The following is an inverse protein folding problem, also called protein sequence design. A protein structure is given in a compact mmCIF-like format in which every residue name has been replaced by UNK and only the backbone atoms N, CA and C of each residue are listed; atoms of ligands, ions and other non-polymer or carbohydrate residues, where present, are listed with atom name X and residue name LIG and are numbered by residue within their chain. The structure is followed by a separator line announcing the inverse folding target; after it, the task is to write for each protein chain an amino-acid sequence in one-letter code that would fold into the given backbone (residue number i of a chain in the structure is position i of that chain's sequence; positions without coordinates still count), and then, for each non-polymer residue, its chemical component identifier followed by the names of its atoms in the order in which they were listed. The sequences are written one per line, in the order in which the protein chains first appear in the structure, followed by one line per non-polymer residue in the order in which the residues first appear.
data_IF_993165610707
#
_entry.id   IF_993165610707
#
_cell.length_a   1.000
_cell.length_b   1.000
_cell.length_c   1.000
_cell.angle_alpha   90.00
_cell.angle_beta   90.00
_cell.angle_gamma   90.00
#
_symmetry.space_group_name_H-M   'P 1'
#
loop_
_entity.id
_entity.type
_entity.pdbx_description
1 polymer ?
#
# COMPACT_ATOMS: atom_id res chain seq x y z
N UNK A 1 26.18 1.85 13.10
CA UNK A 1 26.28 3.13 13.09
C UNK A 1 26.00 2.94 14.58
N UNK A 2 26.20 4.17 15.16
CA UNK A 2 26.54 4.74 16.68
C UNK A 2 25.40 5.58 16.39
N UNK A 3 24.24 5.69 17.28
CA UNK A 3 22.70 6.23 17.31
C UNK A 3 23.35 7.45 17.55
N UNK A 4 22.71 8.53 16.41
CA UNK A 4 23.24 9.71 16.63
C UNK A 4 22.11 10.61 17.91
N UNK A 5 20.74 10.82 17.64
CA UNK A 5 19.44 10.45 18.10
C UNK A 5 18.77 9.44 18.84
N UNK A 6 18.54 10.22 20.33
CA UNK A 6 18.02 9.63 21.35
C UNK A 6 16.41 10.09 21.57
N UNK A 7 15.76 9.14 20.74
CA UNK A 7 13.86 9.71 21.14
C UNK A 7 13.56 9.10 22.81
N UNK A 8 13.02 10.07 23.35
CA UNK A 8 12.20 9.69 24.52
C UNK A 8 10.83 10.14 24.20
N UNK A 9 10.50 8.78 24.45
CA UNK A 9 8.61 8.74 24.26
C UNK A 9 8.31 9.08 25.88
N UNK A 10 7.58 10.16 26.27
CA UNK A 10 6.31 10.16 27.41
C UNK A 10 5.24 10.10 27.01
N UNK A 11 4.13 9.39 27.47
CA UNK A 11 2.87 8.92 27.63
C UNK A 11 2.30 10.31 28.32
N UNK A 12 0.54 10.02 27.76
CA UNK A 12 0.06 10.96 28.36
C UNK A 12 -1.38 10.57 28.31
N UNK A 13 -2.22 10.19 30.12
CA UNK A 13 -2.91 9.50 29.71
C UNK A 13 -4.29 10.71 28.87
N UNK A 14 -4.10 11.55 28.46
CA UNK A 14 -5.52 12.27 27.55
C UNK A 14 -5.21 12.79 26.51
N UNK A 15 -3.86 12.74 26.09
CA UNK A 15 -3.48 13.43 24.93
C UNK A 15 -2.35 12.56 24.88
N UNK A 16 -1.79 12.52 22.57
CA UNK A 16 -1.04 11.62 22.26
C UNK A 16 0.39 12.02 22.75
N UNK A 17 0.95 10.69 22.95
CA UNK A 17 2.53 10.75 23.11
C UNK A 17 3.69 11.61 22.94
N UNK A 18 4.16 12.13 23.28
CA UNK A 18 5.28 13.04 23.11
C UNK A 18 6.90 12.85 22.81
N UNK A 19 7.10 12.52 21.75
CA UNK A 19 8.60 12.32 21.50
C UNK A 19 9.62 13.70 21.74
N UNK A 20 10.40 13.73 22.10
CA UNK A 20 12.18 14.40 22.75
C UNK A 20 12.83 13.74 22.03
N UNK A 21 13.72 14.53 20.80
CA UNK A 21 14.62 14.28 20.48
C UNK A 21 15.47 15.28 20.89
N UNK A 22 17.06 14.31 21.64
CA UNK A 22 17.71 14.75 22.35
C UNK A 22 19.18 14.16 21.41
N UNK A 23 20.17 14.69 21.27
CA UNK A 23 21.21 14.16 21.31
C UNK A 23 21.70 12.64 21.94
N UNK A 24 22.60 12.10 21.12
CA UNK A 24 22.78 10.83 21.79
C UNK A 24 23.94 11.04 22.76
N UNK A 25 24.78 11.75 22.83
CA UNK A 25 26.30 11.85 23.21
C UNK A 25 26.02 12.87 24.32
N UNK A 26 25.77 13.99 23.64
CA UNK A 26 25.46 15.13 25.02
C UNK A 26 24.05 14.97 25.74
N UNK A 27 23.53 14.22 25.49
CA UNK A 27 22.26 14.23 26.08
C UNK A 27 20.95 15.68 25.93
N UNK A 28 21.82 16.77 24.90
CA UNK A 28 21.11 18.18 24.89
C UNK A 28 19.37 17.98 23.80
N UNK A 29 18.70 18.39 24.50
CA UNK A 29 17.75 18.72 23.97
C UNK A 29 17.63 19.42 22.09
N UNK A 30 16.77 18.76 21.42
CA UNK A 30 16.99 19.00 20.17
C UNK A 30 14.97 19.87 19.65
N UNK A 31 14.39 19.25 20.62
CA UNK A 31 13.10 19.60 20.27
C UNK A 31 12.02 18.37 20.75
N UNK A 32 10.65 18.52 20.45
CA UNK A 32 9.48 17.83 20.51
C UNK A 32 8.84 17.40 19.82
N UNK A 33 7.58 16.50 19.46
CA UNK A 33 6.68 17.15 18.07
C UNK A 33 5.46 15.57 19.45
N UNK A 34 4.49 15.56 18.72
CA UNK A 34 3.25 14.51 19.49
C UNK A 34 3.45 13.58 18.32
N UNK A 35 3.17 12.24 18.35
CA UNK A 35 3.29 11.58 17.44
C UNK A 35 2.09 11.43 16.30
N UNK A 36 1.03 11.93 16.79
CA UNK A 36 0.13 12.17 15.69
C UNK A 36 0.40 13.46 14.96
N UNK A 37 1.45 14.34 14.90
CA UNK A 37 1.74 15.67 14.60
C UNK A 37 3.23 15.47 13.98
N UNK A 38 3.75 14.65 13.54
CA UNK A 38 5.51 14.79 13.62
C UNK A 38 5.63 15.90 12.86
N UNK A 39 5.08 16.71 11.76
CA UNK A 39 5.35 17.82 11.49
C UNK A 39 6.31 19.57 12.19
N UNK A 40 4.91 18.56 13.33
CA UNK A 40 5.24 19.85 14.64
C UNK A 40 6.93 20.12 15.46
N UNK A 41 7.75 19.19 14.75
CA UNK A 41 9.09 19.57 15.18
C UNK A 41 9.81 20.66 14.96
N UNK A 42 9.89 21.72 16.24
CA UNK A 42 10.67 22.88 15.79
C UNK A 42 12.08 22.83 16.06
N UNK A 43 12.50 21.89 15.83
CA UNK A 43 14.66 21.97 16.18
C UNK A 43 14.95 21.49 14.98
N UNK A 44 14.47 21.57 13.82
CA UNK A 44 14.86 21.14 12.18
C UNK A 44 16.32 21.32 11.91
N UNK A 45 16.30 22.92 12.08
CA UNK A 45 17.53 23.85 12.07
C UNK A 45 19.02 23.21 12.86
N UNK A 46 18.47 22.89 13.92
CA UNK A 46 19.93 22.29 15.00
C UNK A 46 20.81 21.00 14.68
N UNK A 47 19.92 20.53 13.89
CA UNK A 47 20.25 19.06 13.45
C UNK A 47 21.42 18.79 12.61
N UNK A 48 22.45 18.14 12.67
CA UNK A 48 23.06 17.38 11.62
C UNK A 48 22.51 17.03 10.04
N UNK A 49 22.93 17.16 8.86
CA UNK A 49 22.52 16.54 8.09
C UNK A 49 22.01 14.82 8.35
N UNK A 50 22.81 13.80 8.85
CA UNK A 50 22.50 12.60 8.84
C UNK A 50 21.76 12.61 10.28
N UNK A 51 21.76 13.38 11.66
CA UNK A 51 20.88 13.71 12.62
C UNK A 51 19.45 13.40 12.05
N UNK A 52 19.32 14.97 11.20
CA UNK A 52 18.08 14.74 10.24
C UNK A 52 17.58 13.66 9.77
N UNK A 53 18.13 12.71 8.82
CA UNK A 53 17.98 11.75 7.98
C UNK A 53 17.59 10.81 9.64
N UNK A 54 18.06 10.37 10.06
CA UNK A 54 17.52 9.61 11.47
C UNK A 54 16.59 10.25 11.75
N UNK A 55 16.13 11.26 11.78
CA UNK A 55 14.49 12.00 12.61
C UNK A 55 13.47 11.71 11.68
N UNK A 56 14.28 11.91 9.90
CA UNK A 56 12.87 12.02 9.10
C UNK A 56 12.26 10.19 9.04
N UNK A 57 13.40 9.39 9.11
CA UNK A 57 13.44 8.27 9.45
C UNK A 57 12.22 7.57 10.12
N UNK A 58 12.75 8.18 12.00
CA UNK A 58 11.46 7.64 12.46
C UNK A 58 10.41 8.02 12.36
N UNK A 59 10.37 9.38 12.14
CA UNK A 59 8.79 10.36 12.07
C UNK A 59 8.05 9.51 10.71
N UNK A 60 8.72 9.05 9.87
CA UNK A 60 8.11 8.57 8.52
C UNK A 60 7.54 7.07 8.96
N UNK A 61 7.99 6.44 10.24
CA UNK A 61 7.79 4.68 10.61
C UNK A 61 6.25 5.40 11.64
N UNK A 62 6.43 6.43 12.26
CA UNK A 62 5.28 6.90 13.18
C UNK A 62 4.23 7.05 12.30
N UNK A 63 4.27 7.93 11.13
CA UNK A 63 2.91 7.82 10.49
C UNK A 63 2.55 7.01 9.82
N UNK A 64 3.22 6.23 9.32
CA UNK A 64 2.50 4.66 8.65
C UNK A 64 2.60 4.01 9.68
N UNK A 65 2.80 3.63 10.91
CA UNK A 65 2.32 3.36 12.21
C UNK A 65 0.47 3.59 12.31
N UNK A 66 0.77 5.03 12.63
CA UNK A 66 -0.70 5.56 13.32
C UNK A 66 -2.00 5.41 11.83
N UNK A 67 -1.02 5.16 10.08
CA UNK A 67 -1.99 5.09 9.27
C UNK A 67 -2.88 3.93 8.92
N UNK A 68 -1.58 2.71 9.33
CA UNK A 68 -1.97 1.26 8.84
C UNK A 68 -2.63 1.02 10.25
N UNK A 69 -2.16 0.80 11.52
CA UNK A 69 -2.01 0.25 12.55
C UNK A 69 -3.19 0.77 13.80
N UNK A 70 -3.16 2.15 13.40
CA UNK A 70 -4.53 2.67 14.53
C UNK A 70 -4.55 2.32 15.89
N UNK A 71 -3.38 2.81 16.28
CA UNK A 71 -3.06 2.70 17.70
C UNK A 71 -3.69 3.19 18.53
N UNK A 72 -4.67 2.08 19.37
CA UNK A 72 -5.60 2.21 20.38
C UNK A 72 -4.79 2.91 21.59
N UNK A 73 -5.30 3.48 22.67
CA UNK A 73 -4.87 3.99 23.85
C UNK A 73 -4.49 2.69 24.48
N UNK A 74 -4.65 1.61 24.35
CA UNK A 74 -3.91 0.30 25.44
C UNK A 74 -2.72 0.03 24.75
N UNK A 75 -2.53 -0.15 22.98
CA UNK A 75 -1.33 -0.59 22.53
C UNK A 75 -0.45 0.27 21.62
N UNK A 76 -0.07 1.16 23.21
CA UNK A 76 0.94 2.22 23.00
C UNK A 76 2.06 1.79 22.39
N UNK A 77 2.61 2.23 20.97
CA UNK A 77 3.90 2.16 21.06
C UNK A 77 5.09 2.55 21.82
N UNK A 78 5.94 1.57 22.07
CA UNK A 78 6.86 2.10 23.12
C UNK A 78 8.13 2.26 22.05
N UNK A 79 8.45 1.86 20.83
CA UNK A 79 9.40 1.58 20.68
C UNK A 79 9.59 1.57 18.73
N UNK A 80 9.60 2.84 17.89
CA UNK A 80 9.16 3.17 16.75
C UNK A 80 10.82 2.95 15.65
N UNK A 81 11.56 2.03 16.19
CA UNK A 81 12.65 2.19 15.67
C UNK A 81 12.57 0.51 14.84
N UNK A 82 12.36 0.53 13.43
CA UNK A 82 12.72 -0.38 12.72
C UNK A 82 14.50 -0.70 12.68
N UNK A 83 14.80 -1.74 13.10
CA UNK A 83 15.83 -2.63 13.23
C UNK A 83 16.28 -3.62 12.05
N UNK A 84 17.77 -3.03 10.86
CA UNK A 84 18.02 -3.64 10.28
C UNK A 84 19.14 -3.98 10.46
N UNK A 85 20.04 -4.86 9.41
CA UNK A 85 21.47 -5.04 9.17
C UNK A 85 22.60 -3.52 8.57
N UNK A 86 23.03 -2.70 9.36
CA UNK A 86 23.92 -1.55 8.93
C UNK A 86 24.04 -1.22 7.87
N UNK A 87 24.86 -2.14 6.44
CA UNK A 87 25.13 -1.89 5.37
C UNK A 87 24.02 -1.26 4.61
N UNK A 88 22.35 -2.39 5.08
CA UNK A 88 21.08 -1.60 4.74
C UNK A 88 20.51 -0.31 4.92
N UNK A 89 21.02 -0.04 6.29
CA UNK A 89 20.53 1.07 6.67
C UNK A 89 21.59 2.59 5.50
N UNK A 90 22.64 2.05 6.21
CA UNK A 90 23.63 2.72 5.23
C UNK A 90 23.49 3.20 3.78
N UNK A 91 23.23 2.08 3.06
CA UNK A 91 21.87 2.15 1.37
C UNK A 91 20.89 2.73 1.37
N UNK A 92 20.06 2.55 2.17
CA UNK A 92 19.11 3.20 2.24
C UNK A 92 19.37 4.61 2.83
N UNK A 93 19.69 5.23 3.49
CA UNK A 93 20.33 6.75 3.88
C UNK A 93 21.19 7.14 2.87
N UNK A 94 21.91 6.92 2.19
CA UNK A 94 22.75 7.15 0.22
C UNK A 94 21.08 7.59 -0.43
N UNK A 95 20.21 6.21 -0.68
CA UNK A 95 19.36 6.30 -1.97
C UNK A 95 18.73 7.43 -1.02
N UNK A 96 18.16 7.69 0.22
CA UNK A 96 17.28 9.16 0.60
C UNK A 96 17.85 9.82 0.42
N UNK A 97 19.48 10.49 0.38
CA UNK A 97 20.19 11.67 0.20
C UNK A 97 19.91 11.91 -1.10
N UNK A 98 20.02 10.76 -2.30
CA UNK A 98 19.42 11.23 -3.66
C UNK A 98 18.66 11.24 -3.77
N UNK A 99 17.66 10.76 -3.66
CA UNK A 99 16.02 11.11 -3.93
C UNK A 99 15.52 11.77 -3.07
N UNK A 100 15.69 12.55 -2.09
CA UNK A 100 15.51 14.14 -1.33
C UNK A 100 16.77 15.26 -2.04
N UNK A 101 17.40 14.99 -3.01
CA UNK A 101 18.04 15.83 -3.75
C UNK A 101 17.46 16.06 -5.33
N UNK A 102 16.78 14.94 -5.28
CA UNK A 102 15.51 15.18 -6.73
C UNK A 102 14.17 15.58 -6.43
N UNK A 103 14.00 15.75 -5.17
CA UNK A 103 12.57 16.17 -4.84
C UNK A 103 11.64 14.73 -4.85
N UNK A 104 12.06 13.25 -5.05
CA UNK A 104 11.59 12.33 -5.30
C UNK A 104 10.96 11.84 -3.44
N UNK A 105 10.36 11.45 -3.62
CA UNK A 105 10.19 10.86 -1.88
C UNK A 105 9.91 9.28 -1.89
N UNK A 106 10.52 8.84 -0.94
CA UNK A 106 11.10 7.26 -0.57
C UNK A 106 9.94 6.94 0.52
N UNK A 107 9.28 6.30 0.70
CA UNK A 107 8.56 6.01 2.08
C UNK A 107 8.54 4.47 1.87
N UNK A 108 9.47 3.92 2.46
CA UNK A 108 9.50 2.57 2.69
C UNK A 108 8.85 2.06 3.84
N UNK A 109 8.56 2.53 4.99
CA UNK A 109 7.78 1.73 6.07
C UNK A 109 6.38 1.61 5.66
N UNK A 110 5.48 2.19 5.09
CA UNK A 110 4.37 1.97 4.21
C UNK A 110 4.10 0.70 3.74
N UNK A 111 5.44 0.38 2.50
CA UNK A 111 5.38 -0.83 1.97
C UNK A 111 6.02 -2.12 2.84
N UNK A 112 6.55 -1.70 4.23
CA UNK A 112 7.29 -2.92 4.59
C UNK A 112 5.48 -3.07 5.71
N UNK A 113 5.27 -2.26 6.16
CA UNK A 113 3.85 -2.41 7.33
C UNK A 113 2.64 -3.14 6.45
N UNK A 114 2.27 -2.30 5.20
CA UNK A 114 1.86 -3.17 4.23
C UNK A 114 1.53 -4.22 4.09
N UNK A 115 3.32 -4.64 3.50
CA UNK A 115 3.60 -6.14 3.11
C UNK A 115 3.43 -7.37 4.01
N UNK A 116 3.84 -6.87 5.84
CA UNK A 116 3.84 -7.23 6.79
C UNK A 116 2.09 -7.69 6.78
N UNK A 117 1.32 -6.63 7.26
CA UNK A 117 0.27 -6.84 7.36
C UNK A 117 -0.77 -8.03 6.21
N UNK A 118 0.04 -7.76 5.11
CA UNK A 118 -0.90 -9.00 3.75
C UNK A 118 0.24 -10.22 4.18
N UNK A 119 1.22 -10.33 4.49
CA UNK A 119 1.86 -12.09 4.92
C UNK A 119 1.14 -12.09 5.63
N UNK A 120 0.55 -11.62 6.98
CA UNK A 120 0.07 -11.90 8.55
C UNK A 120 -1.61 -12.56 7.61
N UNK A 121 -2.26 -11.84 6.70
CA UNK A 121 -3.74 -12.02 6.69
C UNK A 121 -3.40 -13.66 5.48
N UNK A 122 -2.45 -13.65 4.74
CA UNK A 122 -2.31 -14.85 3.71
C UNK A 122 -2.14 -16.00 4.55
N UNK A 123 -1.20 -16.10 5.46
CA UNK A 123 -0.94 -17.44 6.65
C UNK A 123 -1.89 -17.46 7.61
N UNK A 124 -3.24 -16.65 7.69
CA UNK A 124 -4.34 -16.68 8.45
C UNK A 124 -5.33 -17.18 7.79
N UNK A 125 -5.59 -16.73 6.36
CA UNK A 125 -6.44 -17.55 5.44
C UNK A 125 -5.85 -18.93 5.02
N UNK A 126 -4.76 -19.32 5.03
CA UNK A 126 -4.28 -21.01 4.81
C UNK A 126 -4.61 -21.82 5.69
N UNK A 127 -5.24 -21.43 7.26
CA UNK A 127 -5.82 -22.26 8.11
C UNK A 127 -7.16 -22.65 8.02
N UNK A 128 -7.60 -23.51 8.43
CA UNK A 128 -8.86 -24.67 8.40
C UNK A 128 -9.44 -24.31 9.63
N UNK A 129 -10.36 -24.11 10.12
CA UNK A 129 -11.25 -24.29 11.38
C UNK A 129 -11.06 -23.28 12.45
N UNK A 130 -10.78 -24.01 14.00
CA UNK A 130 -10.70 -23.36 14.65
C UNK A 130 -9.34 -22.61 14.70
N UNK A 131 -8.09 -22.85 13.97
CA UNK A 131 -7.28 -21.93 14.18
C UNK A 131 -7.23 -20.67 13.76
N UNK A 132 -8.13 -21.32 12.11
CA UNK A 132 -8.40 -19.93 11.63
C UNK A 132 -9.41 -18.56 12.26
N UNK A 133 -9.85 -18.84 12.75
CA UNK A 133 -10.76 -18.60 13.64
C UNK A 133 -10.18 -17.46 15.14
N UNK A 134 -9.63 -18.31 15.34
CA UNK A 134 -8.53 -17.62 16.14
C UNK A 134 -7.42 -16.66 15.80
N UNK A 135 -7.09 -16.72 14.61
CA UNK A 135 -6.23 -16.85 14.09
C UNK A 135 -7.17 -15.04 13.42
N UNK A 136 -7.97 -14.58 12.71
CA UNK A 136 -8.98 -13.96 12.69
C UNK A 136 -8.96 -12.80 13.72
N UNK A 137 -9.31 -13.25 15.07
CA UNK A 137 -9.81 -12.84 16.41
C UNK A 137 -8.37 -11.90 16.54
N UNK A 138 -7.20 -12.46 16.36
CA UNK A 138 -6.15 -12.04 16.65
C UNK A 138 -5.47 -10.62 15.53
N UNK A 139 -6.18 -10.69 14.40
CA UNK A 139 -5.67 -9.52 13.10
C UNK A 139 -6.83 -8.38 13.54
N UNK A 140 -8.11 -8.57 14.05
CA UNK A 140 -8.94 -8.14 14.72
C UNK A 140 -8.87 -7.08 15.77
N UNK A 141 -8.34 -7.69 16.88
CA UNK A 141 -8.00 -6.91 17.74
C UNK A 141 -7.03 -5.84 17.53
N UNK A 142 -5.58 -6.23 16.47
CA UNK A 142 -4.71 -5.60 15.95
C UNK A 142 -5.15 -4.40 14.92
N UNK A 143 -6.53 -4.57 14.87
CA UNK A 143 -6.95 -2.90 13.98
C UNK A 143 -6.08 -3.69 12.27
N UNK A 144 -5.93 -4.97 12.00
CA UNK A 144 -5.30 -5.29 10.73
C UNK A 144 -6.32 -5.71 9.80
N UNK A 145 -7.42 -6.26 10.67
CA UNK A 145 -8.60 -6.99 9.67
C UNK A 145 -9.04 -6.44 8.74
N UNK A 146 -9.48 -4.95 8.86
CA UNK A 146 -10.39 -3.60 7.86
C UNK A 146 -8.98 -3.06 6.89
N UNK A 147 -8.04 -3.89 6.94
CA UNK A 147 -7.11 -2.94 6.15
C UNK A 147 -7.46 -3.21 4.66
N UNK A 148 -7.58 -2.35 3.92
CA UNK A 148 -7.93 -2.20 2.54
C UNK A 148 -6.52 -1.77 1.94
N UNK A 149 -6.83 -2.44 1.09
CA UNK A 149 -5.02 -2.39 0.07
C UNK A 149 -5.04 -1.02 -0.62
N UNK A 150 -3.86 -0.16 -0.91
CA UNK A 150 -4.48 1.55 -1.51
C UNK A 150 -5.55 0.80 -2.95
N UNK A 151 -5.80 -0.01 -3.77
CA UNK A 151 -6.47 -0.57 -4.47
C UNK A 151 -7.85 -0.99 -4.11
N UNK A 152 -7.93 -1.33 -2.75
CA UNK A 152 -9.11 -2.43 -2.35
C UNK A 152 -10.52 -1.32 -3.04
N UNK A 153 -10.40 -0.12 -2.41
CA UNK A 153 -12.00 0.29 -3.22
C UNK A 153 -11.98 0.43 -4.75
N UNK A 154 -11.06 0.68 -5.36
CA UNK A 154 -10.75 0.68 -7.16
C UNK A 154 -11.00 -0.82 -7.52
N UNK A 155 -10.48 -1.94 -7.00
CA UNK A 155 -11.37 -3.23 -7.18
C UNK A 155 -12.95 -3.35 -7.07
N UNK A 156 -12.83 -2.69 -5.70
CA UNK A 156 -14.95 -3.27 -5.78
C UNK A 156 -15.17 -2.16 -6.17
N UNK A 157 -15.15 -0.86 -6.83
CA UNK A 157 -15.59 0.13 -8.09
C UNK A 157 -15.33 -0.41 -9.43
N UNK A 158 -14.43 -1.42 -9.88
CA UNK A 158 -14.35 -2.01 -11.13
C UNK A 158 -15.56 -3.32 -11.26
N UNK A 159 -15.50 -4.09 -9.82
CA UNK A 159 -16.79 -4.95 -9.84
C UNK A 159 -18.00 -4.51 -9.41
N UNK A 160 -18.26 -3.64 -8.86
CA UNK A 160 -19.34 -2.89 -8.42
C UNK A 160 -20.09 -2.50 -9.77
N UNK A 161 -19.18 -1.90 -11.09
CA UNK A 161 -19.71 -1.61 -12.35
C UNK A 161 -20.01 -2.28 -13.58
N UNK A 162 -18.71 -3.70 -13.60
CA UNK A 162 -19.33 -5.20 -13.81
C UNK A 162 -20.75 -5.70 -13.54
N UNK A 163 -21.33 -5.01 -12.20
CA UNK A 163 -22.60 -5.46 -11.89
C UNK A 163 -23.71 -5.28 -13.23
N UNK A 164 -23.28 -4.29 -13.91
CA UNK A 164 -24.69 -3.78 -14.77
C UNK A 164 -24.42 -3.97 -16.10
N UNK A 165 -23.18 -5.06 -16.18
CA UNK A 165 -22.70 -5.83 -17.96
C UNK A 165 -23.47 -7.20 -17.70
N UNK A 166 -24.66 -7.32 -19.06
CA UNK A 166 -25.27 -8.43 -19.29
C UNK A 166 -24.28 -9.97 -19.29
N UNK A 167 -24.46 -10.86 -18.75
CA UNK A 167 -23.96 -12.18 -19.06
C UNK A 167 -22.37 -12.02 -18.55
N UNK A 168 -22.02 -11.15 -17.83
CA UNK A 168 -20.82 -10.96 -16.79
C UNK A 168 -20.12 -12.18 -16.78
N UNK A 169 -20.29 -12.65 -16.06
CA UNK A 169 -19.85 -14.61 -15.63
C UNK A 169 -19.28 -14.61 -17.37
N UNK A 170 -19.82 -15.23 -17.78
CA UNK A 170 -19.66 -15.63 -19.71
C UNK A 170 -18.47 -14.75 -19.98
N UNK A 171 -18.97 -13.36 -20.41
CA UNK A 171 -17.54 -12.34 -20.34
C UNK A 171 -16.46 -12.48 -20.23
N UNK A 172 -16.41 -12.09 -18.62
CA UNK A 172 -15.33 -12.45 -18.09
C UNK A 172 -14.77 -13.91 -18.12
N UNK A 173 -14.75 -14.56 -18.49
CA UNK A 173 -14.47 -15.86 -18.20
C UNK A 173 -13.97 -16.01 -20.00
N UNK A 174 -14.56 -15.68 -20.64
CA UNK A 174 -14.23 -15.25 -21.81
C UNK A 174 -12.50 -14.63 -22.06
N UNK A 175 -12.86 -13.66 -20.94
CA UNK A 175 -11.44 -12.38 -21.26
C UNK A 175 -10.86 -13.38 -20.49
N UNK A 176 -10.80 -13.91 -19.42
CA UNK A 176 -9.53 -15.14 -18.69
C UNK A 176 -9.11 -15.84 -19.06
N UNK A 177 -10.10 -16.63 -20.33
CA UNK A 177 -8.88 -17.83 -21.71
C UNK A 177 -7.94 -16.70 -22.37
N UNK A 178 -8.63 -15.52 -22.78
CA UNK A 178 -8.04 -14.13 -24.02
C UNK A 178 -6.76 -14.13 -23.49
N UNK A 179 -6.89 -13.44 -22.49
CA UNK A 179 -5.80 -12.64 -21.77
C UNK A 179 -4.81 -13.19 -21.43
N UNK A 180 -5.32 -14.32 -20.50
CA UNK A 180 -4.54 -15.10 -19.49
C UNK A 180 -4.35 -16.42 -19.44
N UNK A 181 -4.92 -17.12 -20.40
CA UNK A 181 -5.03 -18.73 -20.79
C UNK A 181 -5.34 -19.21 -19.55
N UNK A 182 -6.26 -18.84 -18.59
CA UNK A 182 -7.15 -19.23 -17.50
C UNK A 182 -8.83 -19.95 -17.68
N UNK A 183 -8.78 -21.04 -17.70
CA UNK A 183 -10.24 -21.67 -17.72
C UNK A 183 -10.99 -21.86 -16.66
N UNK A 184 -11.06 -20.24 -15.97
CA UNK A 184 -12.15 -20.15 -14.93
C UNK A 184 -13.33 -19.01 -14.91
N UNK A 185 -14.33 -19.92 -14.67
CA UNK A 185 -15.76 -18.75 -14.78
C UNK A 185 -16.12 -18.92 -13.01
N UNK A 186 -17.00 -17.43 -13.06
CA UNK A 186 -17.38 -17.00 -11.67
C UNK A 186 -18.52 -16.85 -11.98
N UNK A 187 -18.99 -17.23 -10.14
CA UNK A 187 -21.07 -16.98 -10.61
C UNK A 187 -21.19 -15.93 -10.69
N UNK A 188 -21.89 -15.33 -10.63
CA UNK A 188 -22.57 -14.02 -10.83
C UNK A 188 -22.58 -13.42 -8.99
N UNK A 189 -22.94 -14.46 -8.08
CA UNK A 189 -22.41 -14.39 -6.70
C UNK A 189 -21.00 -13.94 -5.84
N UNK A 190 -19.76 -14.54 -7.02
CA UNK A 190 -18.76 -14.51 -6.47
C UNK A 190 -18.45 -13.01 -6.80
N UNK A 191 -19.27 -12.72 -8.44
CA UNK A 191 -18.85 -11.22 -8.47
C UNK A 191 -19.50 -10.08 -7.66
N UNK A 192 -20.14 -10.40 -7.21
CA UNK A 192 -21.17 -9.34 -6.47
C UNK A 192 -20.72 -9.68 -5.08
N UNK A 193 -20.04 -10.96 -4.44
CA UNK A 193 -18.72 -10.78 -3.25
C UNK A 193 -17.64 -10.09 -3.68
N UNK A 194 -16.77 -9.59 -4.90
CA UNK A 194 -15.77 -8.87 -5.22
C UNK A 194 -16.52 -7.18 -5.04
N UNK A 195 -17.43 -6.82 -5.23
CA UNK A 195 -18.09 -5.43 -5.47
C UNK A 195 -18.44 -5.27 -4.03
N UNK A 196 -18.89 -5.93 -3.12
CA UNK A 196 -18.70 -5.47 -1.72
C UNK A 196 -17.72 -5.53 -0.79
N UNK A 197 -16.33 -6.58 -1.27
CA UNK A 197 -14.98 -6.79 -0.74
C UNK A 197 -15.12 -7.83 0.29
N UNK A 198 -16.40 -8.51 0.62
CA UNK A 198 -16.20 -10.11 0.69
C UNK A 198 -15.16 -10.82 0.40
N UNK A 199 -14.71 -10.61 -1.13
CA UNK A 199 -13.77 -11.26 -1.69
C UNK A 199 -12.96 -10.71 -2.24
N UNK A 200 -11.75 -11.17 -2.13
CA UNK A 200 -10.69 -10.64 -2.69
C UNK A 200 -9.97 -11.26 -4.21
N UNK A 201 -10.49 -10.28 -5.57
CA UNK A 201 -9.89 -11.00 -6.77
C UNK A 201 -8.12 -11.20 -6.88
N UNK A 202 -7.73 -12.45 -7.37
CA UNK A 202 -6.49 -12.22 -8.06
C UNK A 202 -6.33 -11.48 -9.20
N UNK A 203 -4.81 -10.76 -8.77
CA UNK A 203 -4.55 -9.42 -10.00
C UNK A 203 -5.15 -9.68 -11.55
N UNK A 204 -4.98 -10.70 -12.34
CA UNK A 204 -4.95 -11.35 -13.50
C UNK A 204 -6.96 -10.84 -13.62
N UNK A 205 -7.46 -11.40 -12.48
CA UNK A 205 -9.10 -11.44 -12.74
C UNK A 205 -9.05 -9.67 -12.73
N UNK A 206 -8.85 -8.76 -11.86
CA UNK A 206 -9.14 -7.67 -11.73
C UNK A 206 -8.54 -7.28 -13.01
N UNK A 207 -7.29 -7.52 -13.93
CA UNK A 207 -6.72 -6.78 -15.36
C UNK A 207 -8.22 -7.22 -16.15
N UNK A 208 -9.00 -9.04 -16.41
CA UNK A 208 -9.79 -9.08 -17.09
C UNK A 208 -10.99 -8.23 -16.64
N UNK A 209 -11.52 -7.60 -15.82
CA UNK A 209 -12.48 -7.72 -15.39
C UNK A 209 -12.68 -5.21 -16.16
N UNK A 210 -11.72 -5.02 -15.53
CA UNK A 210 -11.35 -3.56 -16.75
C UNK A 210 -11.43 -4.08 -17.62
N UNK A 211 -10.79 -4.92 -18.72
CA UNK A 211 -10.14 -5.02 -20.06
C UNK A 211 -11.78 -5.66 -20.35
N UNK A 212 -12.61 -5.96 -19.67
CA UNK A 212 -14.41 -6.10 -20.19
C UNK A 212 -15.13 -5.08 -19.95
N UNK A 213 -14.74 -4.34 -18.83
CA UNK A 213 -15.29 -2.92 -18.71
C UNK A 213 -15.16 -1.68 -19.91
N UNK A 214 -13.60 -1.87 -20.98
CA UNK A 214 -13.08 -0.94 -21.34
C UNK A 214 -14.05 -1.61 -23.12
N UNK A 215 -14.68 -2.34 -23.04
CA UNK A 215 -14.91 -3.21 -24.20
C UNK A 215 -16.66 -2.80 -23.95
N UNK A 216 -17.00 -2.03 -22.67
CA UNK A 216 -18.23 -2.55 -22.82
C UNK A 216 -18.60 -1.15 -22.07
N UNK A 217 -18.63 -0.49 -21.56
CA UNK A 217 -18.83 0.95 -20.53
C UNK A 217 -17.22 1.96 -20.45
N UNK A 218 -17.00 2.17 -21.30
CA UNK A 218 -15.06 2.70 -21.17
C UNK A 218 -15.63 4.44 -20.91
N UNK A 219 -16.53 4.82 -21.10
CA UNK A 219 -16.61 6.12 -20.38
C UNK A 219 -17.11 6.28 -18.62
N UNK A 220 -17.11 5.18 -18.18
CA UNK A 220 -16.93 5.27 -16.42
C UNK A 220 -15.64 5.05 -16.28
N UNK A 221 -14.83 4.10 -16.35
CA UNK A 221 -13.91 3.74 -16.15
C UNK A 221 -13.06 4.83 -15.56
N UNK A 222 -12.61 6.23 -16.43
CA UNK A 222 -12.41 7.41 -16.15
C UNK A 222 -12.61 8.02 -14.90
N UNK A 223 -14.23 7.85 -14.79
CA UNK A 223 -14.51 7.99 -13.20
C UNK A 223 -14.33 7.70 -12.23
N UNK A 224 -13.03 6.67 -11.99
CA UNK A 224 -12.80 5.73 -10.80
C UNK A 224 -11.92 4.97 -10.86
N UNK A 225 -10.95 5.17 -12.12
CA UNK A 225 -9.56 4.53 -12.12
C UNK A 225 -8.70 5.54 -12.54
N UNK A 226 -8.09 6.18 -11.98
CA UNK A 226 -6.41 6.99 -12.60
C UNK A 226 -5.82 6.04 -13.61
N UNK A 227 -4.98 7.01 -14.17
CA UNK A 227 -3.94 6.66 -15.09
C UNK A 227 -3.05 5.64 -14.38
N UNK A 228 -2.66 5.92 -12.87
CA UNK A 228 -2.33 5.18 -12.15
C UNK A 228 -2.27 3.38 -12.09
N UNK A 229 -3.80 3.42 -11.11
CA UNK A 229 -4.65 2.60 -11.37
C UNK A 229 -4.63 1.57 -12.58
N UNK A 230 -5.34 2.51 -13.62
CA UNK A 230 -5.58 1.92 -14.84
C UNK A 230 -3.72 0.60 -15.55
N UNK A 231 -2.68 1.51 -14.56
CA UNK A 231 -1.16 0.54 -15.10
C UNK A 231 -1.25 -0.05 -14.22
N UNK A 232 -1.07 -0.22 -12.70
CA UNK A 232 -1.24 -1.35 -11.60
C UNK A 232 -1.90 -2.10 -11.77
N UNK A 233 -3.25 -2.09 -12.06
CA UNK A 233 -4.71 -2.92 -12.14
C UNK A 233 -4.89 -4.02 -13.20
N UNK A 234 -4.59 -3.25 -14.51
CA UNK A 234 -4.65 -3.68 -16.07
C UNK A 234 -3.63 -3.87 -16.75
N UNK A 235 -2.67 -2.69 -16.63
CA UNK A 235 -1.40 -2.70 -17.82
C UNK A 235 -0.14 -3.63 -17.52
N UNK A 236 -0.10 -3.66 -15.92
CA UNK A 236 1.47 -4.35 -15.56
C UNK A 236 1.20 -5.98 -15.38
N UNK A 237 -0.46 -6.38 -14.88
CA UNK A 237 -0.39 -7.83 -15.31
C UNK A 237 -0.84 -8.57 -16.64
N UNK A 238 -1.30 -7.81 -17.70
CA UNK A 238 -1.11 -7.81 -18.98
C UNK A 238 0.28 -7.85 -19.27
N UNK A 239 1.24 -7.25 -18.90
CA UNK A 239 2.66 -7.06 -19.16
C UNK A 239 3.24 -8.19 -18.74
N UNK A 240 3.25 -9.05 -17.42
CA UNK A 240 3.59 -9.79 -16.80
C UNK A 240 3.47 -11.08 -17.21
N UNK A 241 2.41 -11.06 -18.34
CA UNK A 241 1.74 -12.19 -19.08
C UNK A 241 2.30 -12.17 -20.47
N UNK A 242 2.04 -13.53 -21.30
CA UNK A 242 2.49 -13.75 -22.23
C UNK A 242 1.82 -13.14 -23.31
N UNK A 243 0.88 -11.77 -23.05
CA UNK A 243 0.26 -11.00 -24.03
C UNK A 243 1.18 -10.07 -24.74
N UNK A 244 0.87 -9.70 -26.06
CA UNK A 244 2.16 -9.15 -26.78
C UNK A 244 1.83 -7.79 -26.34
N UNK A 245 3.13 -7.04 -26.22
CA UNK A 245 3.51 -5.86 -25.82
C UNK A 245 3.08 -4.61 -26.51
N UNK A 246 2.48 -5.03 -28.12
CA UNK A 246 2.52 -4.05 -29.30
C UNK A 246 0.56 -3.88 -28.96
N UNK A 247 -0.20 -5.34 -28.65
CA UNK A 247 -1.34 -5.30 -28.71
C UNK A 247 -1.75 -4.41 -27.45
N UNK A 248 -1.07 -4.83 -26.49
CA UNK A 248 -1.32 -3.97 -25.07
C UNK A 248 -1.22 -2.23 -25.44
N UNK A 249 -0.29 -1.55 -26.07
CA UNK A 249 0.03 -0.31 -26.16
C UNK A 249 -1.07 -0.14 -27.22
N UNK A 250 -1.01 -0.66 -27.95
CA UNK A 250 -2.96 -0.35 -29.21
C UNK A 250 -3.88 -0.40 -28.29
N UNK A 251 -4.46 -1.19 -27.32
CA UNK A 251 -5.69 -1.26 -26.53
C UNK A 251 -5.68 0.11 -25.46
N UNK A 252 -4.05 0.55 -25.19
CA UNK A 252 -3.80 1.20 -23.96
C UNK A 252 -4.04 3.27 -24.81
N UNK A 253 -4.11 2.88 -26.20
CA UNK A 253 -4.02 4.04 -27.44
C UNK A 253 -5.44 4.79 -27.29
N UNK A 254 -6.94 3.51 -26.94
CA UNK A 254 -8.06 4.15 -26.84
C UNK A 254 -8.53 4.89 -25.35
N UNK A 255 -6.91 5.13 -24.41
CA UNK A 255 -7.58 6.37 -23.66
C UNK A 255 -6.75 7.40 -23.63
N UNK A 256 -6.08 7.76 -25.02
CA UNK A 256 -5.65 8.68 -25.28
C UNK A 256 -4.37 9.25 -24.58
N UNK A 257 -4.12 8.69 -23.31
CA UNK A 257 -2.84 8.69 -22.00
C UNK A 257 -1.58 8.21 -22.90
N UNK A 258 -0.62 9.06 -23.11
CA UNK A 258 0.51 9.30 -23.05
C UNK A 258 1.17 8.38 -22.10
N UNK A 259 0.48 8.85 -21.04
CA UNK A 259 1.25 8.33 -19.70
C UNK A 259 1.14 6.79 -19.38
N UNK A 260 0.25 6.45 -20.00
CA UNK A 260 -0.28 4.84 -19.53
C UNK A 260 0.62 4.16 -20.54
N UNK A 261 1.07 5.07 -21.78
CA UNK A 261 1.69 3.98 -22.95
C UNK A 261 3.02 3.82 -22.54
N UNK A 262 3.73 5.13 -21.83
CA UNK A 262 4.95 5.38 -21.80
C UNK A 262 5.17 4.27 -20.47
N UNK A 263 4.17 4.15 -19.29
CA UNK A 263 4.61 3.42 -18.28
C UNK A 263 4.59 1.73 -18.59
N UNK A 264 3.72 1.36 -19.79
CA UNK A 264 3.81 -0.01 -20.29
C UNK A 264 5.01 -0.07 -20.95
N UNK A 265 5.70 0.94 -22.02
CA UNK A 265 6.97 1.11 -22.32
C UNK A 265 8.04 0.99 -22.50
N UNK A 266 8.09 1.28 -20.60
CA UNK A 266 9.27 0.80 -19.80
C UNK A 266 8.94 -0.59 -19.56
#
# INVERSE_FOLDING_TARGET
MKKLLRFELKQNLRKPPRVYVRSAETAELYGSFRTDATGDFEGFDRLSHYELMELKQYMRNINAVNKYLAPSSSNMLTDFRLRLPVNFIETLDQLMDICDSEKVEINIFEGIITSIIHQMRIAASKLDSAPKLKALALLDKANIADFKQKHHEQIQSVFFELQGISNRSEKLHHKAKLLFNKDKSYSPLAIKGMATGETLPSKWLVACAIDLLMDETPERIKSFLTMNDMFLLWGKPLKDSSYSKEELIERARFFESHELIDKISL
#
